data_IF_514554796374
#
_entry.id   IF_514554796374
#
_cell.length_a   1.000
_cell.length_b   1.000
_cell.length_c   1.000
_cell.angle_alpha   90.00
_cell.angle_beta   90.00
_cell.angle_gamma   90.00
#
_symmetry.space_group_name_H-M   'P 1'
#
loop_
_entity.id
_entity.type
_entity.pdbx_description
1 polymer ?
#
# COMPACT_ATOMS: atom_id res chain seq x y z
N UNK A 1 22.89 16.99 36.98
CA UNK A 1 22.46 15.54 37.87
C UNK A 1 21.11 15.55 37.62
N UNK A 2 20.80 14.71 36.71
CA UNK A 2 19.22 14.66 37.18
C UNK A 2 19.05 12.96 35.77
N UNK A 3 18.40 12.40 37.52
CA UNK A 3 18.61 10.60 37.15
C UNK A 3 17.45 10.05 36.35
N UNK A 4 18.66 9.41 35.40
CA UNK A 4 17.86 8.13 34.42
C UNK A 4 17.21 7.31 35.10
N UNK A 5 15.80 7.59 35.41
CA UNK A 5 14.76 6.57 35.77
C UNK A 5 14.52 5.26 34.85
N UNK A 6 15.04 4.27 35.12
CA UNK A 6 14.66 2.92 34.41
C UNK A 6 13.45 2.72 34.32
N UNK A 7 12.62 2.60 33.46
CA UNK A 7 11.32 2.00 32.88
C UNK A 7 11.69 0.60 32.70
N UNK A 8 11.93 -0.05 33.77
CA UNK A 8 12.07 -1.65 33.50
C UNK A 8 11.47 -2.54 34.81
N UNK A 9 10.39 -2.22 35.27
CA UNK A 9 9.68 -2.75 35.82
C UNK A 9 8.04 -2.25 35.81
N UNK A 10 7.17 -3.05 35.37
CA UNK A 10 5.60 -3.39 35.48
C UNK A 10 4.45 -3.14 34.98
N UNK A 11 4.82 -4.04 33.89
CA UNK A 11 3.59 -4.80 32.67
C UNK A 11 3.88 -6.51 33.12
N UNK A 12 3.73 -6.44 34.82
CA UNK A 12 3.25 -7.81 34.88
C UNK A 12 1.72 -7.83 35.32
N UNK A 13 0.73 -7.37 34.97
CA UNK A 13 -0.55 -7.18 35.34
C UNK A 13 -1.31 -8.26 34.45
N UNK A 14 -2.05 -9.40 34.87
CA UNK A 14 -2.54 -9.99 34.41
C UNK A 14 -3.69 -9.74 33.23
N UNK A 15 -3.61 -9.50 31.96
CA UNK A 15 -4.56 -9.04 30.71
C UNK A 15 -5.63 -9.78 30.91
N UNK A 16 -6.81 -9.08 31.26
CA UNK A 16 -8.21 -9.11 31.35
C UNK A 16 -8.24 -9.33 29.99
N UNK A 17 -8.74 -10.69 29.35
CA UNK A 17 -9.66 -10.79 27.49
C UNK A 17 -10.52 -9.63 27.75
N UNK A 18 -10.23 -8.26 26.97
CA UNK A 18 -11.15 -7.56 26.71
C UNK A 18 -12.29 -8.03 25.37
N UNK A 19 -13.50 -8.06 26.10
CA UNK A 19 -14.03 -8.20 25.17
C UNK A 19 -14.62 -7.41 24.17
N UNK A 20 -15.04 -7.15 23.22
CA UNK A 20 -15.60 -6.40 22.20
C UNK A 20 -16.50 -5.55 22.75
N UNK A 21 -17.20 -5.80 23.46
CA UNK A 21 -18.42 -4.86 24.55
C UNK A 21 -17.73 -4.10 25.57
N UNK A 22 -16.30 -4.54 25.62
CA UNK A 22 -15.42 -3.77 26.57
C UNK A 22 -14.76 -2.33 25.83
N UNK A 23 -14.35 -2.46 24.87
CA UNK A 23 -13.83 -1.65 23.78
C UNK A 23 -15.19 -1.19 23.24
N UNK A 24 -16.21 -0.81 23.15
CA UNK A 24 -17.10 -0.48 23.11
C UNK A 24 -17.75 0.79 23.96
N UNK A 25 -17.81 0.76 25.12
CA UNK A 25 -17.64 1.26 26.34
C UNK A 25 -16.75 2.79 26.17
N UNK A 26 -15.47 2.82 25.15
CA UNK A 26 -14.59 4.09 25.79
C UNK A 26 -15.73 4.88 25.06
N UNK A 27 -15.47 6.71 25.93
CA UNK A 27 -16.41 7.30 25.39
C UNK A 27 -16.23 8.33 24.12
N UNK A 28 -17.69 7.65 23.35
CA UNK A 28 -17.95 8.38 22.08
C UNK A 28 -18.05 9.81 22.45
N UNK A 29 -17.28 10.93 22.14
CA UNK A 29 -17.28 12.15 22.10
C UNK A 29 -16.15 12.46 20.68
N UNK A 30 -16.67 12.84 19.74
CA UNK A 30 -16.14 13.98 18.62
C UNK A 30 -15.85 13.29 17.87
N UNK A 31 -16.62 12.98 16.35
CA UNK A 31 -15.75 13.64 15.48
C UNK A 31 -17.51 13.41 14.41
N UNK A 32 -18.05 15.27 14.43
CA UNK A 32 -18.55 15.33 12.83
C UNK A 32 -17.40 16.11 12.02
N UNK A 33 -17.63 15.81 10.66
CA UNK A 33 -16.71 15.90 10.07
C UNK A 33 -17.24 17.61 8.91
N UNK A 34 -16.36 18.71 9.73
CA UNK A 34 -15.97 19.46 9.64
C UNK A 34 -15.28 19.65 8.37
N UNK A 35 -16.28 20.28 7.35
CA UNK A 35 -15.53 20.79 6.06
C UNK A 35 -14.36 21.93 6.23
N UNK A 36 -13.31 21.87 5.72
CA UNK A 36 -12.16 22.46 5.54
C UNK A 36 -11.31 22.23 7.36
N UNK A 37 -10.51 21.72 7.38
CA UNK A 37 -9.51 22.33 8.20
C UNK A 37 -8.08 21.45 7.46
N UNK A 38 -7.40 22.17 7.07
CA UNK A 38 -6.05 22.07 6.68
C UNK A 38 -5.49 20.92 8.14
N UNK A 39 -5.09 20.02 7.61
CA UNK A 39 -4.31 19.15 8.93
C UNK A 39 -2.73 19.53 9.25
N UNK A 40 -2.81 20.86 10.00
CA UNK A 40 -1.44 20.91 10.32
C UNK A 40 -0.78 19.96 11.42
N UNK A 41 -0.11 19.07 11.10
CA UNK A 41 0.46 18.44 12.48
C UNK A 41 0.97 19.49 13.55
N UNK A 42 0.75 18.58 15.19
CA UNK A 42 1.06 19.18 15.88
C UNK A 42 2.55 18.93 16.49
N UNK A 43 3.42 20.50 15.94
CA UNK A 43 4.67 20.24 16.13
C UNK A 43 5.04 21.82 16.33
N UNK A 44 6.52 21.83 17.06
CA UNK A 44 6.93 22.88 17.25
C UNK A 44 7.23 23.31 16.02
N UNK A 45 6.76 24.37 15.00
CA UNK A 45 7.28 24.27 13.93
C UNK A 45 6.42 25.40 13.39
N UNK A 46 6.61 26.28 13.65
CA UNK A 46 6.33 27.68 12.43
C UNK A 46 7.18 27.92 11.65
N UNK A 47 8.72 27.48 11.61
CA UNK A 47 9.72 27.96 11.26
C UNK A 47 10.00 26.41 9.52
N UNK A 48 9.53 25.32 10.32
CA UNK A 48 9.96 23.87 9.53
C UNK A 48 8.90 24.12 8.07
N UNK A 49 7.69 24.38 7.95
CA UNK A 49 7.13 23.96 6.96
C UNK A 49 7.74 25.15 5.61
N UNK A 50 8.58 26.48 5.71
CA UNK A 50 9.08 27.13 5.10
C UNK A 50 10.68 26.61 4.17
N UNK A 51 11.41 25.93 4.91
CA UNK A 51 12.65 25.13 5.04
C UNK A 51 11.97 23.60 4.09
N UNK A 52 10.98 23.20 4.66
CA UNK A 52 10.52 21.52 4.32
C UNK A 52 10.29 22.05 2.84
N UNK A 53 9.69 23.03 2.01
CA UNK A 53 9.08 23.39 1.29
C UNK A 53 10.08 24.05 0.26
N UNK A 54 11.02 24.61 0.62
CA UNK A 54 12.30 24.92 -0.11
C UNK A 54 13.17 23.47 -1.06
N UNK A 55 13.20 22.73 0.40
CA UNK A 55 14.20 21.56 -0.01
C UNK A 55 13.60 20.42 -0.79
N UNK A 56 11.87 20.30 -0.68
CA UNK A 56 11.19 19.13 -1.36
C UNK A 56 11.42 19.91 -2.89
N UNK A 57 11.36 20.79 -3.16
CA UNK A 57 11.13 21.59 -4.51
C UNK A 57 12.90 21.84 -5.39
N UNK A 58 13.64 21.67 -4.54
CA UNK A 58 14.73 21.44 -5.08
C UNK A 58 15.40 19.63 -5.24
N UNK A 59 15.09 19.36 -4.54
CA UNK A 59 15.03 18.16 -4.67
C UNK A 59 14.25 17.47 -5.56
N UNK A 60 12.93 17.30 -5.43
CA UNK A 60 12.13 17.50 -6.59
C UNK A 60 13.02 17.69 -8.36
N UNK A 61 13.29 18.87 -8.29
CA UNK A 61 14.16 19.13 -9.70
C UNK A 61 15.67 18.84 -9.87
N UNK A 62 16.26 17.77 -8.50
CA UNK A 62 17.44 17.40 -9.13
C UNK A 62 17.56 15.74 -9.01
N UNK A 63 15.88 15.49 -9.25
CA UNK A 63 15.60 14.16 -9.48
C UNK A 63 15.26 13.68 -10.91
N UNK A 64 15.69 14.81 -11.69
CA UNK A 64 15.79 14.74 -13.88
C UNK A 64 15.98 13.64 -14.29
N UNK A 65 16.88 12.58 -13.18
CA UNK A 65 17.69 11.75 -14.06
C UNK A 65 17.16 10.17 -13.83
N UNK A 66 16.00 9.68 -14.15
CA UNK A 66 15.72 8.41 -14.60
C UNK A 66 15.14 8.10 -16.09
N UNK A 67 16.00 7.56 -16.86
CA UNK A 67 15.72 6.80 -18.19
C UNK A 67 15.50 5.26 -18.00
N UNK A 68 14.41 5.57 -18.98
CA UNK A 68 13.68 3.81 -18.79
C UNK A 68 14.81 3.37 -19.47
N UNK A 69 15.38 4.00 -20.60
CA UNK A 69 16.07 3.00 -21.00
C UNK A 69 17.15 2.43 -20.79
N UNK A 70 17.57 3.12 -19.23
CA UNK A 70 18.72 2.63 -18.23
C UNK A 70 18.33 1.27 -17.15
N UNK A 71 16.82 1.26 -16.94
CA UNK A 71 16.27 0.40 -16.75
C UNK A 71 16.15 -1.08 -17.17
N UNK A 72 15.94 -0.75 -18.59
CA UNK A 72 15.76 -1.90 -19.56
C UNK A 72 17.06 -2.30 -19.68
N UNK A 73 18.05 -1.56 -20.12
CA UNK A 73 19.62 -1.70 -20.35
C UNK A 73 19.90 -2.56 -19.16
N UNK A 74 19.38 -2.34 -18.00
CA UNK A 74 20.54 -3.24 -16.42
C UNK A 74 19.73 -4.71 -16.65
N UNK A 75 18.65 -4.83 -17.44
CA UNK A 75 17.75 -6.22 -17.55
C UNK A 75 17.28 -6.32 -18.60
N UNK A 76 17.84 -7.58 -19.58
CA UNK A 76 17.35 -7.91 -20.94
C UNK A 76 16.33 -8.71 -20.83
N UNK A 77 16.65 -9.56 -19.62
CA UNK A 77 14.90 -10.35 -19.66
C UNK A 77 13.95 -9.79 -19.32
N UNK A 78 13.79 -8.47 -18.94
CA UNK A 78 12.23 -7.91 -18.64
C UNK A 78 11.25 -7.46 -20.22
N UNK A 79 10.42 -7.71 -20.30
CA UNK A 79 9.90 -7.78 -21.77
C UNK A 79 8.04 -7.38 -21.58
N UNK A 80 7.80 -5.76 -21.43
CA UNK A 80 6.67 -5.46 -20.78
C UNK A 80 5.51 -5.90 -21.67
N UNK A 81 5.98 -5.96 -23.11
CA UNK A 81 5.05 -6.61 -23.85
C UNK A 81 4.03 -7.85 -23.69
N UNK A 82 5.80 -8.98 -23.10
CA UNK A 82 4.70 -10.17 -22.70
C UNK A 82 3.55 -10.03 -21.27
N UNK A 83 4.21 -9.40 -20.60
CA UNK A 83 3.32 -8.90 -19.24
C UNK A 83 1.94 -8.35 -19.88
N UNK A 84 1.53 -8.16 -21.15
CA UNK A 84 0.30 -7.87 -21.80
C UNK A 84 -0.50 -9.24 -22.19
N UNK A 85 0.63 -9.27 -23.75
CA UNK A 85 0.12 -10.48 -23.83
C UNK A 85 0.14 -11.77 -23.64
N UNK A 86 0.82 -12.14 -23.03
CA UNK A 86 0.47 -13.54 -21.85
C UNK A 86 -0.54 -13.28 -20.92
N UNK A 87 0.27 -12.21 -20.11
CA UNK A 87 -0.30 -12.05 -18.63
C UNK A 87 -2.08 -11.39 -18.58
N UNK A 88 -2.40 -10.47 -19.57
CA UNK A 88 -3.96 -10.02 -20.36
C UNK A 88 -4.24 -10.09 -21.27
N UNK A 89 -4.35 -11.18 -21.48
CA UNK A 89 -4.18 -11.41 -23.26
C UNK A 89 -5.75 -10.78 -23.61
N UNK A 90 -6.83 -10.44 -22.84
CA UNK A 90 -8.15 -9.69 -23.26
C UNK A 90 -7.95 -8.04 -23.16
N UNK A 91 -6.78 -7.47 -22.66
CA UNK A 91 -6.40 -6.21 -22.26
C UNK A 91 -5.72 -5.81 -23.61
N UNK A 92 -4.90 -6.67 -24.42
CA UNK A 92 -3.68 -6.84 -25.48
C UNK A 92 -4.69 -6.96 -26.47
N UNK A 93 -5.75 -7.60 -26.79
CA UNK A 93 -6.97 -7.81 -27.27
C UNK A 93 -7.57 -6.75 -28.05
N UNK A 94 -7.82 -5.70 -27.24
CA UNK A 94 -8.90 -4.75 -27.01
C UNK A 94 -7.85 -3.52 -27.60
N UNK A 95 -6.52 -3.35 -26.79
CA UNK A 95 -5.97 -2.47 -27.30
C UNK A 95 -5.70 -2.70 -28.55
N UNK A 96 -4.95 -3.79 -29.19
CA UNK A 96 -4.79 -4.29 -30.80
C UNK A 96 -6.07 -4.10 -31.67
N UNK A 97 -7.43 -4.32 -30.91
CA UNK A 97 -8.33 -3.63 -31.82
C UNK A 97 -9.03 -2.49 -32.10
N UNK A 98 -8.36 -1.43 -30.79
CA UNK A 98 -8.29 -0.19 -30.92
C UNK A 98 -7.25 0.52 -31.78
N UNK A 99 -6.07 0.55 -31.74
CA UNK A 99 -4.61 0.88 -32.49
C UNK A 99 -3.80 0.31 -32.81
N UNK A 100 -4.27 -0.73 -33.26
CA UNK A 100 -3.27 -2.12 -34.21
C UNK A 100 -2.52 -2.34 -33.72
N UNK A 101 -2.18 -3.54 -34.30
CA UNK A 101 -0.50 -4.60 -33.81
C UNK A 101 0.73 -3.61 -33.18
N UNK A 102 1.42 -2.67 -34.05
CA UNK A 102 2.48 -1.88 -33.76
C UNK A 102 3.17 -1.56 -32.64
N UNK A 103 2.26 -1.84 -31.69
CA UNK A 103 2.49 -1.61 -30.12
C UNK A 103 2.98 -2.69 -29.66
N UNK A 104 3.17 -3.68 -30.06
CA UNK A 104 3.73 -5.13 -30.28
C UNK A 104 5.43 -5.00 -30.06
N UNK A 105 5.67 -3.90 -31.27
CA UNK A 105 7.10 -3.64 -31.35
C UNK A 105 7.25 -2.23 -31.09
N UNK A 106 6.43 -1.24 -30.94
CA UNK A 106 7.03 -0.17 -31.07
C UNK A 106 5.96 0.61 -29.33
N UNK A 107 6.38 0.15 -28.62
CA UNK A 107 5.39 0.76 -26.97
C UNK A 107 4.84 1.95 -27.21
N UNK A 108 6.06 2.76 -27.66
CA UNK A 108 5.37 4.03 -28.22
C UNK A 108 4.11 4.37 -28.41
N UNK A 109 3.70 3.29 -29.39
CA UNK A 109 2.25 3.23 -30.23
C UNK A 109 0.64 3.14 -28.88
N UNK A 110 1.31 2.83 -27.89
CA UNK A 110 0.16 3.04 -26.58
C UNK A 110 -0.22 4.14 -26.31
N UNK A 111 0.56 5.23 -26.97
CA UNK A 111 -0.09 7.05 -26.67
C UNK A 111 -1.15 7.03 -27.32
N UNK A 112 -1.41 6.10 -28.84
CA UNK A 112 -2.59 6.47 -29.46
C UNK A 112 -3.95 6.48 -28.79
N UNK A 113 -3.73 5.29 -27.02
CA UNK A 113 -4.96 5.24 -26.28
C UNK A 113 -5.36 6.59 -25.79
N UNK A 114 -4.65 7.40 -25.46
CA UNK A 114 -4.84 9.30 -25.06
C UNK A 114 -6.39 9.74 -25.63
N UNK A 115 -6.49 9.73 -26.81
CA UNK A 115 -7.52 9.99 -26.98
C UNK A 115 -8.74 9.60 -26.71
N UNK A 116 -8.57 7.92 -26.82
CA UNK A 116 -9.69 6.88 -26.24
C UNK A 116 -10.77 6.85 -24.76
N UNK A 117 -9.31 7.59 -23.93
CA UNK A 117 -9.17 7.89 -22.47
C UNK A 117 -10.81 8.08 -22.04
N UNK A 118 -11.37 8.98 -23.27
CA UNK A 118 -12.63 9.64 -22.75
C UNK A 118 -13.99 9.36 -23.28
N UNK A 119 -13.73 8.53 -24.47
CA UNK A 119 -14.35 7.94 -25.17
C UNK A 119 -15.19 6.65 -24.35
N UNK A 120 -16.20 6.65 -24.37
CA UNK A 120 -17.91 6.32 -23.61
C UNK A 120 -17.29 5.00 -23.93
N UNK A 121 -17.83 4.32 -25.11
CA UNK A 121 -17.55 2.78 -25.38
C UNK A 121 -16.28 1.82 -25.32
N UNK A 122 -15.39 2.92 -25.13
CA UNK A 122 -13.89 2.47 -25.05
C UNK A 122 -14.03 2.39 -24.03
N UNK A 123 -14.48 3.03 -22.93
CA UNK A 123 -14.58 2.61 -21.50
C UNK A 123 -15.18 1.72 -20.62
N UNK A 124 -16.23 1.58 -21.93
CA UNK A 124 -17.12 0.22 -20.99
C UNK A 124 -16.60 -0.82 -21.73
N UNK A 125 -16.06 -1.01 -23.06
CA UNK A 125 -15.28 -2.64 -22.92
C UNK A 125 -14.13 -2.30 -21.93
N UNK A 126 -13.55 -1.50 -21.77
CA UNK A 126 -12.36 -1.49 -20.69
C UNK A 126 -12.79 -1.79 -19.54
N UNK A 127 -13.65 -1.79 -18.45
CA UNK A 127 -14.29 -1.91 -17.72
C UNK A 127 -14.86 -3.36 -17.83
N UNK A 128 -15.04 -3.76 -18.96
CA UNK A 128 -15.61 -5.58 -19.34
C UNK A 128 -14.38 -6.12 -19.30
N UNK A 129 -13.70 -5.55 -20.12
CA UNK A 129 -12.20 -6.53 -20.07
C UNK A 129 -11.72 -6.92 -18.47
N UNK A 130 -11.64 -5.08 -17.66
CA UNK A 130 -11.42 -5.18 -15.71
C UNK A 130 -11.96 -6.51 -15.23
N UNK A 131 -13.61 -6.31 -15.40
CA UNK A 131 -14.44 -7.32 -14.75
C UNK A 131 -13.95 -8.67 -15.04
N UNK A 132 -13.84 -9.28 -16.09
CA UNK A 132 -13.67 -10.15 -16.61
C UNK A 132 -12.51 -10.86 -16.01
N UNK A 133 -11.30 -10.67 -16.01
CA UNK A 133 -10.30 -10.75 -15.36
C UNK A 133 -10.48 -10.92 -13.55
N UNK A 134 -10.90 -9.78 -13.22
CA UNK A 134 -11.56 -10.14 -11.78
C UNK A 134 -12.11 -11.57 -11.65
N UNK A 135 -13.45 -11.83 -12.57
CA UNK A 135 -13.97 -13.22 -12.55
C UNK A 135 -13.01 -14.18 -12.49
N UNK A 136 -12.07 -14.31 -13.23
CA UNK A 136 -10.74 -15.33 -13.70
C UNK A 136 -9.92 -15.35 -11.98
N UNK A 137 -9.90 -14.62 -11.57
CA UNK A 137 -8.69 -13.99 -10.48
C UNK A 137 -9.66 -14.84 -9.38
N UNK A 138 -10.90 -14.89 -9.54
CA UNK A 138 -11.73 -15.34 -8.36
C UNK A 138 -11.71 -16.25 -8.59
N UNK A 139 -11.76 -16.98 -9.51
CA UNK A 139 -12.62 -18.74 -9.21
C UNK A 139 -10.90 -19.28 -9.49
N UNK A 140 -9.58 -18.71 -9.66
CA UNK A 140 -8.03 -19.45 -9.05
C UNK A 140 -8.22 -19.07 -8.01
N UNK A 141 -8.22 -18.07 -7.22
CA UNK A 141 -8.13 -17.78 -5.71
C UNK A 141 -9.23 -18.93 -4.95
N UNK A 142 -10.47 -19.43 -5.62
CA UNK A 142 -11.21 -20.05 -4.67
C UNK A 142 -10.89 -21.71 -5.48
N UNK A 143 -10.49 -21.95 -6.56
CA UNK A 143 -10.23 -23.07 -6.54
C UNK A 143 -8.31 -23.39 -5.67
N UNK A 144 -7.48 -22.93 -5.46
CA UNK A 144 -6.07 -22.84 -4.96
C UNK A 144 -6.34 -22.62 -3.20
N UNK A 145 -7.56 -21.60 -2.85
CA UNK A 145 -7.27 -21.73 -1.34
C UNK A 145 -8.90 -22.09 -0.66
N UNK A 146 -10.12 -21.97 -1.58
CA UNK A 146 -11.30 -21.98 -1.42
C UNK A 146 -11.89 -20.80 -0.72
N UNK A 147 -11.41 -19.58 -1.42
CA UNK A 147 -11.63 -18.41 -0.75
C UNK A 147 -12.98 -17.52 -1.75
N UNK A 148 -13.78 -17.54 -1.32
CA UNK A 148 -14.87 -16.41 -2.59
C UNK A 148 -14.06 -15.04 -2.24
N UNK A 149 -14.17 -14.34 -3.23
CA UNK A 149 -13.74 -12.89 -3.15
C UNK A 149 -14.97 -12.22 -4.03
N UNK A 150 -14.96 -10.60 -3.14
CA UNK A 150 -15.57 -10.06 -3.92
C UNK A 150 -15.03 -9.35 -5.73
N UNK A 151 -15.91 -9.35 -6.47
CA UNK A 151 -15.67 -9.21 -7.85
C UNK A 151 -15.99 -7.88 -8.10
N UNK A 152 -16.95 -7.40 -7.48
CA UNK A 152 -17.31 -6.21 -7.37
C UNK A 152 -16.47 -4.86 -6.51
N UNK A 153 -15.49 -5.25 -5.59
CA UNK A 153 -14.76 -4.63 -4.71
C UNK A 153 -13.89 -3.86 -5.48
N UNK A 154 -13.04 -3.03 -5.18
CA UNK A 154 -11.69 -2.61 -5.21
C UNK A 154 -11.14 -3.64 -5.09
N UNK A 155 -10.32 -4.18 -6.20
CA UNK A 155 -8.96 -5.40 -5.88
C UNK A 155 -7.65 -4.16 -5.24
N UNK A 156 -7.14 -4.33 -4.45
CA UNK A 156 -6.48 -3.76 -3.60
C UNK A 156 -4.85 -4.75 -3.59
N UNK A 157 -4.02 -4.69 -4.36
CA UNK A 157 -2.51 -5.20 -4.43
C UNK A 157 -1.29 -4.93 -3.87
N UNK A 158 -0.73 -5.63 -2.80
CA UNK A 158 0.64 -5.47 -2.07
C UNK A 158 1.61 -6.55 -2.51
N UNK A 159 2.26 -6.85 -3.64
CA UNK A 159 2.56 -7.64 -3.63
C UNK A 159 4.40 -7.73 -4.19
N UNK A 160 5.10 -7.19 -2.29
CA UNK A 160 6.37 -6.85 -2.45
C UNK A 160 6.54 -8.32 -1.25
N UNK A 161 7.90 -8.49 -1.35
CA UNK A 161 8.53 -8.99 -0.09
C UNK A 161 7.84 -8.37 1.38
N UNK A 162 7.45 -9.67 1.69
CA UNK A 162 7.41 -9.09 3.74
C UNK A 162 8.36 -8.60 4.27
N UNK A 163 8.94 -7.30 4.10
CA UNK A 163 10.38 -6.73 4.90
C UNK A 163 9.20 -5.29 4.98
N UNK A 164 10.16 -4.98 6.40
CA UNK A 164 9.99 -4.05 7.24
C UNK A 164 10.22 -2.25 6.17
N UNK A 165 11.14 -2.21 5.42
CA UNK A 165 10.83 -0.89 4.17
C UNK A 165 9.64 -1.13 3.15
N UNK A 166 8.84 -2.04 2.88
CA UNK A 166 7.96 -2.11 2.27
C UNK A 166 6.75 -1.86 2.76
N UNK A 167 6.83 -1.49 4.24
CA UNK A 167 5.59 -1.01 4.97
C UNK A 167 4.24 -1.55 4.72
N UNK A 168 4.50 -3.25 5.01
CA UNK A 168 2.91 -3.73 5.11
C UNK A 168 2.02 -3.15 6.21
N UNK A 169 2.76 -3.13 7.07
CA UNK A 169 2.17 -2.55 8.66
C UNK A 169 1.26 -1.24 7.91
N UNK A 170 2.19 -0.64 7.37
CA UNK A 170 1.09 1.04 6.98
C UNK A 170 -0.55 1.06 6.49
N UNK A 171 -0.64 -0.70 5.84
CA UNK A 171 -1.55 -0.99 4.81
C UNK A 171 -2.84 -1.52 5.92
N UNK A 172 -1.66 -2.28 6.25
CA UNK A 172 -2.44 -3.01 8.14
C UNK A 172 -3.18 -2.28 8.83
N UNK A 173 -2.42 -1.14 9.60
CA UNK A 173 -3.24 -0.21 9.95
C UNK A 173 -4.45 0.43 9.95
N UNK A 174 -3.83 1.11 8.34
CA UNK A 174 -5.03 1.22 7.57
C UNK A 174 -6.96 0.23 7.39
N UNK A 175 -6.30 -1.03 7.49
CA UNK A 175 -7.21 -1.90 7.28
C UNK A 175 -7.84 -2.00 8.48
N UNK A 176 -7.60 -2.25 9.01
CA UNK A 176 -7.76 -2.11 10.87
C UNK A 176 -8.39 -0.88 11.22
N UNK A 177 -7.88 0.48 10.59
CA UNK A 177 -8.65 1.27 10.99
C UNK A 177 -10.40 1.54 10.22
N UNK A 178 -10.32 0.88 9.07
CA UNK A 178 -11.87 0.54 8.18
C UNK A 178 -12.35 -0.26 8.58
N UNK A 179 -11.73 -1.55 9.26
CA UNK A 179 -12.51 -2.67 10.51
C UNK A 179 -12.94 -1.64 11.66
N UNK A 180 -12.59 -0.83 12.51
CA UNK A 180 -12.97 -0.12 13.26
C UNK A 180 -13.96 0.78 13.35
N UNK A 181 -13.87 1.23 12.11
CA UNK A 181 -15.22 2.17 11.47
C UNK A 181 -16.23 1.19 11.27
N UNK A 182 -16.08 0.24 10.36
CA UNK A 182 -17.00 -0.31 10.37
C UNK A 182 -17.70 -0.84 11.21
N UNK A 183 -16.80 -1.70 12.41
CA UNK A 183 -17.66 -2.26 13.81
C UNK A 183 -18.05 -1.09 14.66
N UNK A 184 -18.12 0.22 14.64
CA UNK A 184 -18.32 1.45 14.99
C UNK A 184 -19.96 1.79 14.40
N UNK A 185 -20.22 1.84 13.35
CA UNK A 185 -20.94 2.24 12.43
C UNK A 185 -21.40 0.92 11.30
N UNK A 186 -22.39 -0.43 11.85
CA UNK A 186 -22.17 -1.34 10.94
C UNK A 186 -23.39 -0.73 9.69
N UNK A 187 -23.86 0.11 9.39
CA UNK A 187 -24.59 0.74 8.65
C UNK A 187 -23.30 1.79 7.45
N UNK A 188 -22.11 2.26 7.56
CA UNK A 188 -21.45 2.61 6.94
C UNK A 188 -21.53 2.33 5.86
N UNK A 189 -21.56 3.37 4.68
CA UNK A 189 -21.23 3.02 3.48
C UNK A 189 -20.13 3.37 2.94
N UNK A 190 -19.85 2.19 3.44
CA UNK A 190 -17.65 1.88 3.04
C UNK A 190 -17.59 1.51 1.48
N UNK A 191 -16.90 1.70 0.30
CA UNK A 191 -16.34 1.66 -0.59
C UNK A 191 -15.57 -0.41 -0.44
N UNK A 192 -16.61 -1.43 -0.82
CA UNK A 192 -16.11 -2.79 -0.95
C UNK A 192 -14.60 -3.14 -1.26
N UNK A 193 -13.56 -3.32 -0.49
CA UNK A 193 -12.35 -3.72 -0.95
C UNK A 193 -11.78 -4.70 -0.27
N UNK A 194 -11.15 -5.65 -1.18
CA UNK A 194 -10.53 -7.22 -1.60
C UNK A 194 -8.99 -6.54 -1.34
N UNK A 195 -8.12 -6.63 0.08
CA UNK A 195 -6.53 -6.82 -0.32
C UNK A 195 -6.14 -7.57 -0.65
N UNK A 196 -5.30 -7.92 -1.08
CA UNK A 196 -4.42 -9.03 -1.97
C UNK A 196 -3.05 -9.03 -1.22
N UNK A 197 -2.71 -9.71 -0.79
CA UNK A 197 -0.97 -9.55 -0.21
C UNK A 197 -0.37 -10.83 -0.44
N UNK A 198 0.41 -10.69 -1.16
CA UNK A 198 1.49 -11.70 -1.80
C UNK A 198 2.90 -11.79 -1.33
N UNK A 199 3.83 -12.23 -1.23
CA UNK A 199 5.22 -12.54 -1.38
C UNK A 199 5.82 -13.16 -2.24
N UNK A 200 5.54 -12.05 -3.33
CA UNK A 200 6.32 -12.50 -4.81
C UNK A 200 7.99 -12.11 -4.65
N UNK A 201 8.31 -13.30 -4.53
CA UNK A 201 10.19 -13.33 -4.74
C UNK A 201 10.18 -11.83 -5.89
N UNK A 202 10.76 -10.74 -5.85
CA UNK A 202 11.17 -10.42 -6.86
C UNK A 202 12.17 -11.03 -8.09
N UNK A 203 11.83 -11.36 -9.23
CA UNK A 203 12.53 -12.12 -10.05
C UNK A 203 13.97 -11.94 -10.02
N UNK A 204 14.69 -11.17 -9.05
CA UNK A 204 15.74 -10.66 -8.88
C UNK A 204 16.65 -10.83 -7.66
N UNK A 205 15.82 -11.14 -6.72
CA UNK A 205 15.72 -11.38 -5.25
C UNK A 205 17.11 -12.79 -4.96
N UNK A 206 17.58 -13.30 -5.60
CA UNK A 206 19.23 -13.97 -5.46
C UNK A 206 19.89 -13.44 -5.87
N UNK A 207 19.99 -11.97 -6.44
CA UNK A 207 21.69 -12.02 -6.53
C UNK A 207 22.25 -10.47 -5.64
N UNK A 208 21.31 -9.11 -5.51
CA UNK A 208 21.69 -8.25 -4.90
C UNK A 208 21.25 -8.16 -3.28
N UNK A 209 21.55 -8.86 -2.51
CA UNK A 209 22.40 -8.53 -1.53
C UNK A 209 23.28 -7.47 -1.66
N UNK A 210 22.80 -5.95 -1.33
CA UNK A 210 24.36 -4.84 -1.50
C UNK A 210 24.89 -5.21 -0.33
N UNK A 211 26.49 -5.22 -0.44
CA UNK A 211 27.54 -5.36 0.17
C UNK A 211 27.11 -4.06 0.63
N UNK A 212 26.71 -3.45 0.97
CA UNK A 212 26.49 -2.25 2.22
C UNK A 212 25.69 -2.61 2.85
N UNK A 213 26.95 -3.19 4.50
CA UNK A 213 27.27 -2.92 5.78
C UNK A 213 28.28 -4.12 6.21
N UNK A 214 29.62 -4.02 5.96
CA UNK A 214 29.92 -4.86 6.66
C UNK A 214 30.19 -3.98 8.18
N UNK A 215 29.69 -4.75 9.27
CA UNK A 215 30.07 -4.03 10.64
C UNK A 215 28.99 -3.64 11.33
N UNK A 216 27.83 -3.68 11.69
CA UNK A 216 27.12 -4.32 12.89
C UNK A 216 25.72 -5.30 12.93
N UNK A 217 25.62 -5.85 13.94
CA UNK A 217 24.43 -6.21 14.41
C UNK A 217 23.33 -7.56 14.30
N UNK A 218 24.12 -8.77 14.63
CA UNK A 218 23.27 -9.79 14.79
C UNK A 218 22.13 -9.43 15.46
N UNK A 219 21.65 -9.19 16.56
CA UNK A 219 20.60 -8.79 17.14
C UNK A 219 19.41 -7.53 16.29
N UNK A 220 19.84 -6.39 15.44
CA UNK A 220 19.27 -6.35 15.13
C UNK A 220 18.19 -6.84 13.49
N UNK A 221 18.94 -8.00 12.64
CA UNK A 221 18.87 -8.47 11.87
C UNK A 221 17.73 -9.66 12.25
N UNK A 222 17.66 -10.02 13.96
CA UNK A 222 17.18 -11.45 14.61
C UNK A 222 15.30 -10.64 14.65
N UNK A 223 15.55 -9.66 15.29
CA UNK A 223 14.31 -8.77 15.54
C UNK A 223 14.17 -7.98 13.89
N UNK A 224 14.34 -7.90 12.75
CA UNK A 224 13.39 -7.70 11.91
C UNK A 224 12.69 -8.68 11.35
N UNK A 225 13.43 -9.93 11.55
CA UNK A 225 13.49 -11.62 11.06
C UNK A 225 11.72 -11.70 11.57
N UNK A 226 11.75 -11.37 13.47
CA UNK A 226 10.96 -11.84 13.77
C UNK A 226 9.58 -10.54 13.57
N UNK A 227 9.63 -9.24 13.69
CA UNK A 227 8.89 -8.72 13.09
C UNK A 227 8.40 -8.86 11.54
N UNK A 228 8.52 -9.33 10.73
CA UNK A 228 8.27 -9.73 9.62
C UNK A 228 7.25 -11.21 9.26
N UNK A 229 7.84 -11.78 9.96
CA UNK A 229 7.38 -13.36 10.37
C UNK A 229 5.87 -13.03 10.89
N UNK A 230 6.13 -12.01 12.49
CA UNK A 230 4.52 -11.88 12.78
C UNK A 230 3.48 -10.91 11.90
N UNK A 231 4.25 -9.81 11.01
CA UNK A 231 3.29 -9.43 10.11
C UNK A 231 3.11 -10.20 9.04
N UNK A 232 3.33 -11.36 8.81
CA UNK A 232 2.72 -12.59 8.07
C UNK A 232 1.60 -13.22 8.86
N UNK A 233 1.93 -13.29 9.64
CA UNK A 233 1.13 -13.97 11.02
C UNK A 233 -0.35 -13.00 10.77
N UNK A 234 0.03 -12.19 11.39
CA UNK A 234 -0.78 -11.07 11.39
C UNK A 234 -2.10 -10.86 10.39
N UNK A 235 -1.31 -10.79 9.38
CA UNK A 235 -2.09 -10.55 7.63
C UNK A 235 -3.38 -12.07 7.82
N UNK A 236 -2.80 -12.92 7.81
CA UNK A 236 -3.30 -14.76 8.12
C UNK A 236 -4.61 -13.98 8.94
N UNK A 237 -4.36 -14.24 9.87
CA UNK A 237 -5.26 -13.71 10.95
C UNK A 237 -6.66 -13.08 10.80
N UNK A 238 -6.06 -11.60 10.01
CA UNK A 238 -7.16 -10.29 9.91
C UNK A 238 -8.01 -11.11 8.69
N UNK A 239 -7.34 -12.33 7.94
CA UNK A 239 -8.32 -12.56 6.62
C UNK A 239 -9.23 -13.70 7.08
N UNK A 240 -8.49 -14.30 8.44
CA UNK A 240 -9.74 -15.44 9.10
C UNK A 240 -10.89 -14.91 9.77
N UNK A 241 -10.20 -13.64 10.38
CA UNK A 241 -11.45 -12.80 11.35
C UNK A 241 -12.46 -11.91 10.72
N UNK A 242 -11.84 -11.36 9.00
CA UNK A 242 -13.02 -10.93 8.29
C UNK A 242 -13.90 -11.65 8.09
N UNK A 243 -13.62 -12.91 7.58
CA UNK A 243 -14.12 -13.30 6.62
C UNK A 243 -15.36 -14.22 7.53
N UNK A 244 -14.78 -14.46 8.68
CA UNK A 244 -15.66 -14.65 10.16
C UNK A 244 -16.92 -13.52 10.53
N UNK A 245 -16.82 -12.56 10.57
CA UNK A 245 -16.87 -11.05 10.84
C UNK A 245 -18.14 -10.53 10.10
N UNK A 246 -19.71 -10.78 10.23
CA UNK A 246 -20.96 -10.43 10.06
C UNK A 246 -20.76 -9.05 9.17
N UNK A 247 -20.96 -7.92 9.77
CA UNK A 247 -21.11 -6.55 9.50
C UNK A 247 -19.59 -6.55 8.83
N UNK A 248 -18.58 -7.21 8.80
CA UNK A 248 -17.38 -6.62 7.89
C UNK A 248 -17.13 -7.80 6.49
N UNK A 249 -17.75 -8.93 6.42
CA UNK A 249 -18.08 -9.72 5.59
C UNK A 249 -18.87 -8.67 4.18
N UNK A 250 -18.21 -8.91 3.08
CA UNK A 250 -18.97 -8.12 1.65
C UNK A 250 -18.10 -7.05 1.55
N UNK A 251 -17.55 -6.09 3.10
CA UNK A 251 -17.01 -4.63 2.72
C UNK A 251 -15.70 -5.05 2.84
N UNK A 252 -15.04 -6.12 3.37
CA UNK A 252 -13.44 -5.70 3.97
C UNK A 252 -13.52 -7.24 3.79
N UNK A 253 -12.16 -7.37 2.52
CA UNK A 253 -11.79 -8.60 2.24
C UNK A 253 -10.16 -8.48 2.83
N UNK A 254 -9.40 -9.43 3.62
CA UNK A 254 -7.96 -9.25 3.06
C UNK A 254 -7.59 -11.02 2.65
N UNK A 255 -7.09 -11.23 1.99
CA UNK A 255 -6.10 -12.42 0.94
C UNK A 255 -5.17 -12.38 0.98
N UNK A 256 -4.19 -13.29 1.42
CA UNK A 256 -2.75 -13.84 1.38
C UNK A 256 -2.39 -14.91 0.28
N UNK A 257 -1.58 -14.58 -0.72
CA UNK A 257 -1.24 -15.25 -2.11
C UNK A 257 -0.10 -15.59 -2.02
N UNK A 258 0.32 -16.60 -1.59
CA UNK A 258 2.03 -17.05 -1.20
C UNK A 258 2.55 -17.60 -2.95
N UNK A 259 3.74 -17.02 -2.90
CA UNK A 259 4.33 -17.03 -4.26
C UNK A 259 4.10 -18.17 -5.30
N UNK A 260 3.71 -19.72 -4.32
CA UNK A 260 3.82 -21.07 -4.83
C UNK A 260 2.34 -20.85 -5.81
N UNK A 261 1.54 -20.00 -5.96
CA UNK A 261 0.07 -20.04 -6.27
C UNK A 261 0.08 -20.00 -7.72
N UNK A 262 1.45 -19.37 -8.95
CA UNK A 262 1.29 -18.83 -9.92
C UNK A 262 0.10 -17.99 -10.29
N UNK A 263 -0.43 -17.09 -9.66
CA UNK A 263 -1.24 -16.08 -10.22
C UNK A 263 -0.56 -15.11 -9.97
N UNK A 264 0.52 -14.59 -10.80
CA UNK A 264 0.75 -13.05 -10.27
C UNK A 264 0.27 -12.21 -11.41
N UNK A 265 0.32 -13.40 -12.75
CA UNK A 265 -0.33 -12.36 -14.22
C UNK A 265 -1.92 -12.00 -13.97
N UNK A 266 -2.47 -13.05 -13.25
CA UNK A 266 -4.04 -12.33 -13.22
C UNK A 266 -4.03 -11.89 -12.09
N UNK A 267 -3.46 -11.60 -10.89
CA UNK A 267 -3.58 -10.64 -9.95
C UNK A 267 -3.22 -8.85 -10.53
N UNK A 268 -2.00 -8.58 -11.45
CA UNK A 268 -1.95 -7.97 -12.38
C UNK A 268 -3.18 -7.23 -13.10
N UNK A 269 -3.45 -8.31 -13.63
CA UNK A 269 -4.42 -7.90 -14.69
C UNK A 269 -5.43 -8.00 -14.53
N UNK A 270 -6.44 -8.22 -13.05
CA UNK A 270 -7.71 -8.21 -12.13
C UNK A 270 -7.19 -7.15 -11.01
N UNK A 271 -6.44 -6.47 -10.66
CA UNK A 271 -5.97 -5.53 -9.86
C UNK A 271 -6.74 -3.95 -10.53
N UNK A 272 -7.31 -3.52 -9.37
CA UNK A 272 -7.76 -1.61 -9.91
C UNK A 272 -6.48 -0.79 -8.96
N UNK A 273 -5.85 -1.25 -7.95
CA UNK A 273 -5.20 -0.69 -7.05
C UNK A 273 -4.27 -1.46 -7.04
N UNK A 274 -2.21 -0.75 -6.63
CA UNK A 274 -1.40 -1.17 -6.17
C UNK A 274 -1.08 -0.29 -5.45
N UNK A 275 -0.26 -0.89 -4.54
CA UNK A 275 0.62 -0.27 -2.98
C UNK A 275 1.88 -0.05 -3.32
N UNK A 276 2.38 1.03 -3.19
CA UNK A 276 4.06 1.29 -3.82
C UNK A 276 4.53 2.05 -2.73
N UNK A 277 4.53 1.83 -1.78
CA UNK A 277 4.11 2.83 -0.50
C UNK A 277 5.31 2.19 0.51
N UNK A 278 6.34 1.81 -0.12
CA UNK A 278 8.12 1.34 0.19
C UNK A 278 8.50 2.62 1.00
N UNK A 279 9.21 2.47 1.93
CA UNK A 279 10.28 4.02 2.54
C UNK A 279 10.70 4.56 1.62
N UNK A 280 10.39 5.86 1.08
CA UNK A 280 11.19 6.57 0.36
C UNK A 280 12.12 6.65 0.30
N UNK A 281 13.26 6.83 1.18
CA UNK A 281 14.40 6.78 1.42
C UNK A 281 15.36 5.25 1.27
N UNK A 282 14.41 4.61 1.26
CA UNK A 282 14.69 2.89 0.71
C UNK A 282 13.86 2.07 -0.57
N UNK A 283 13.20 2.86 -1.41
CA UNK A 283 12.81 2.47 -2.40
C UNK A 283 14.15 2.23 -3.82
N UNK A 284 13.49 1.26 -3.87
CA UNK A 284 14.36 0.60 -4.89
C UNK A 284 13.68 0.48 -6.29
N UNK A 285 13.98 0.35 -7.92
CA UNK A 285 13.43 0.31 -8.81
C UNK A 285 12.38 -1.08 -8.81
N UNK A 286 11.26 -1.10 -8.71
CA UNK A 286 10.16 -1.89 -8.66
C UNK A 286 9.84 -2.18 -9.73
N UNK A 287 10.00 -3.40 -10.80
CA UNK A 287 9.62 -3.76 -11.94
C UNK A 287 8.31 -4.26 -12.14
N UNK A 288 7.53 -4.51 -11.04
CA UNK A 288 6.34 -4.71 -9.76
C UNK A 288 5.49 -3.39 -10.92
N UNK A 289 5.76 -2.00 -10.15
CA UNK A 289 5.24 -1.47 -10.54
C UNK A 289 5.08 -0.96 -12.05
N UNK A 290 6.16 -1.05 -13.44
CA UNK A 290 5.28 -1.21 -14.62
C UNK A 290 4.94 -1.96 -14.96
N UNK A 291 4.95 -3.41 -14.22
CA UNK A 291 4.29 -4.33 -14.59
C UNK A 291 2.49 -4.11 -13.94
N UNK A 292 1.92 -3.37 -12.91
CA UNK A 292 1.10 -2.82 -12.88
C UNK A 292 0.49 -1.95 -13.65
N UNK A 293 1.32 -1.01 -14.09
CA UNK A 293 1.07 0.32 -14.87
C UNK A 293 0.99 -0.14 -16.41
N UNK A 294 1.35 -0.74 -17.17
CA UNK A 294 0.76 -1.75 -18.70
C UNK A 294 -0.33 -2.62 -18.40
N UNK A 295 -0.83 -2.92 -17.24
CA UNK A 295 -1.70 -3.31 -16.87
C UNK A 295 -3.10 -2.90 -16.61
N UNK A 296 -2.59 -1.23 -16.31
CA UNK A 296 -4.09 -0.45 -16.26
C UNK A 296 -4.44 -0.32 -14.73
N UNK A 297 -3.67 -0.17 -13.86
CA UNK A 297 -3.74 -0.72 -12.44
C UNK A 297 -2.99 0.51 -11.95
N UNK A 298 -3.99 1.26 -11.24
CA UNK A 298 -3.69 2.64 -10.57
C UNK A 298 -2.57 2.33 -9.20
N UNK A 299 -1.63 3.73 -8.83
CA UNK A 299 -1.10 2.89 -7.83
C UNK A 299 -1.21 4.07 -7.33
N UNK A 300 -0.99 3.80 -5.40
CA UNK A 300 -0.59 4.98 -4.71
C UNK A 300 0.51 4.29 -4.02
N UNK A 301 1.34 5.54 -3.83
CA UNK A 301 2.92 5.45 -3.83
C UNK A 301 3.61 6.70 -2.57
N UNK A 302 4.52 6.26 -1.80
CA UNK A 302 5.24 6.83 -1.43
C UNK A 302 5.71 7.77 -1.94
N UNK A 303 6.45 9.45 -1.57
CA UNK A 303 7.16 10.43 -2.52
C UNK A 303 8.53 9.84 -2.78
N UNK A 304 8.64 8.85 -2.90
CA UNK A 304 10.23 8.24 -3.34
C UNK A 304 10.62 8.76 -4.86
N UNK A 305 11.40 7.87 -4.98
CA UNK A 305 11.82 8.26 -6.69
C UNK A 305 11.45 7.53 -7.95
N UNK A 306 10.81 6.33 -7.09
CA UNK A 306 10.35 5.02 -8.68
C UNK A 306 9.17 5.66 -8.56
N UNK A 307 8.31 6.35 -7.72
CA UNK A 307 7.22 7.25 -7.43
C UNK A 307 6.68 8.22 -8.30
N UNK A 308 8.10 8.62 -8.65
CA UNK A 308 7.84 10.41 -8.66
C UNK A 308 8.40 9.98 -10.49
N UNK A 309 9.18 9.10 -10.85
CA UNK A 309 9.20 8.16 -12.17
C UNK A 309 8.01 8.43 -13.12
N UNK A 310 7.31 7.46 -12.19
CA UNK A 310 5.89 6.75 -12.51
C UNK A 310 5.46 7.94 -12.88
N UNK A 311 5.02 9.04 -11.88
CA UNK A 311 4.14 9.99 -12.24
C UNK A 311 4.27 11.17 -13.53
N UNK A 312 5.60 11.41 -13.92
CA UNK A 312 6.10 11.57 -15.18
C UNK A 312 5.72 10.98 -16.43
N UNK A 313 5.82 9.77 -16.38
CA UNK A 313 5.04 8.96 -17.51
C UNK A 313 3.78 8.66 -17.66
N UNK A 314 2.75 8.77 -16.23
CA UNK A 314 1.58 8.88 -16.51
C UNK A 314 0.60 9.22 -16.12
N UNK A 315 1.25 10.79 -15.97
CA UNK A 315 0.29 12.23 -15.34
C UNK A 315 0.28 11.99 -13.82
N UNK A 316 0.81 13.42 -13.14
CA UNK A 316 -0.14 13.76 -11.78
C UNK A 316 -1.34 13.21 -11.25
N UNK A 317 -2.29 13.48 -12.37
CA UNK A 317 -3.86 12.71 -11.83
C UNK A 317 -3.80 11.14 -12.31
N UNK A 318 -3.27 10.56 -12.47
CA UNK A 318 -3.21 9.23 -12.92
C UNK A 318 -2.71 8.36 -11.98
N UNK A 319 -1.94 8.87 -10.71
CA UNK A 319 -1.93 7.89 -9.76
C UNK A 319 -1.51 8.83 -8.01
N UNK A 320 -1.76 8.13 -7.05
CA UNK A 320 -2.23 8.85 -6.17
C UNK A 320 -0.41 8.68 -5.48
N UNK A 321 -0.37 9.82 -4.85
CA UNK A 321 1.10 10.16 -4.21
C UNK A 321 0.59 11.00 -2.49
N UNK A 322 1.84 10.59 -1.40
CA UNK A 322 1.42 10.50 0.17
C UNK A 322 2.93 10.60 1.00
N UNK A 323 2.92 11.15 1.98
CA UNK A 323 3.65 11.12 3.10
C UNK A 323 4.90 12.03 3.01
N UNK A 324 6.30 11.32 3.60
CA UNK A 324 6.96 12.33 3.79
C UNK A 324 8.11 11.89 2.56
N UNK A 325 8.65 13.33 2.54
CA UNK A 325 9.85 13.46 1.04
C UNK A 325 10.92 12.86 1.79
N UNK A 326 12.33 12.68 0.90
CA UNK A 326 13.27 12.50 1.45
C UNK A 326 14.11 13.28 2.45
N UNK A 327 14.00 14.10 2.08
CA UNK A 327 14.39 15.35 3.10
C UNK A 327 13.74 15.88 4.43
N UNK A 328 12.49 15.18 4.52
CA UNK A 328 11.24 15.96 5.88
C UNK A 328 11.98 14.72 6.37
N UNK A 329 12.16 13.21 5.84
CA UNK A 329 12.50 12.16 6.35
C UNK A 329 14.17 12.51 7.43
N UNK A 330 14.85 12.84 6.69
CA UNK A 330 16.36 13.44 7.06
C UNK A 330 16.41 14.18 8.12
N UNK A 331 15.40 15.60 7.99
CA UNK A 331 15.14 16.55 9.04
C UNK A 331 14.62 15.19 10.27
N UNK A 332 13.43 14.82 10.17
CA UNK A 332 12.91 13.86 11.45
C UNK A 332 13.88 13.23 12.15
N UNK A 333 15.00 12.83 11.49
CA UNK A 333 15.91 12.19 12.37
C UNK A 333 16.94 12.73 12.58
N UNK A 334 17.38 13.93 11.77
CA UNK A 334 18.16 14.68 12.94
C UNK A 334 17.69 15.96 14.04
N UNK A 335 16.26 15.71 14.07
CA UNK A 335 15.36 17.13 14.71
C UNK A 335 14.98 16.08 16.17
N UNK A 336 14.77 14.52 15.89
CA UNK A 336 14.35 13.82 16.66
C UNK A 336 12.89 13.24 16.23
N UNK A 337 12.51 12.02 15.90
CA UNK A 337 11.90 11.31 15.68
C UNK A 337 11.15 10.33 17.05
N UNK A 338 9.68 11.15 17.70
CA UNK A 338 9.31 9.74 18.42
C UNK A 338 7.98 9.57 18.14
N UNK A 339 7.86 8.20 17.72
CA UNK A 339 6.50 7.32 17.32
C UNK A 339 5.78 7.47 18.00
N UNK A 340 5.75 7.42 19.28
CA UNK A 340 4.68 7.30 20.73
C UNK A 340 4.17 8.77 20.55
N UNK A 341 4.40 9.91 20.14
CA UNK A 341 3.58 11.07 20.19
C UNK A 341 2.44 10.76 18.89
N UNK A 342 2.64 9.88 17.74
CA UNK A 342 1.72 9.85 16.93
C UNK A 342 0.49 8.53 17.69
N UNK A 343 0.91 7.38 18.58
CA UNK A 343 0.18 7.43 19.03
C UNK A 343 -0.88 8.03 20.14
N UNK A 344 0.20 8.30 20.98
CA UNK A 344 -0.68 9.70 22.18
C UNK A 344 -1.60 10.44 21.12
N UNK A 345 -1.32 11.26 20.40
CA UNK A 345 -2.50 12.47 19.90
C UNK A 345 -3.03 11.75 18.61
N UNK A 346 -3.10 10.81 17.69
CA UNK A 346 -4.38 10.57 16.62
C UNK A 346 -4.62 9.43 17.41
N UNK A 347 -6.34 9.63 17.35
CA UNK A 347 -7.05 8.35 18.03
C UNK A 347 -6.96 7.68 17.04
N UNK A 348 -6.99 7.40 15.91
CA UNK A 348 -7.00 6.19 14.86
C UNK A 348 -6.10 5.12 15.00
N UNK A 349 -4.62 6.05 14.73
CA UNK A 349 -3.31 5.48 15.30
C UNK A 349 -3.36 4.34 16.55
N UNK A 350 -3.96 5.45 17.93
CA UNK A 350 -3.90 4.48 19.02
C UNK A 350 -5.19 3.40 19.13
N UNK A 351 -6.19 3.54 18.18
CA UNK A 351 -7.00 3.05 18.12
C UNK A 351 -6.79 1.17 17.84
N UNK A 352 -5.88 1.44 16.47
CA UNK A 352 -5.08 0.45 16.14
C UNK A 352 -4.26 -0.43 16.47
N UNK A 353 -3.65 0.14 17.10
CA UNK A 353 -2.32 -0.51 17.79
C UNK A 353 -3.17 -0.59 19.00
N UNK A 354 -3.73 0.02 19.79
CA UNK A 354 -4.83 -0.92 21.18
C UNK A 354 -5.31 -2.43 20.65
N UNK A 355 -5.92 -2.71 19.76
CA UNK A 355 -6.30 -3.75 19.28
C UNK A 355 -5.44 -4.80 19.06
N UNK A 356 -4.26 -4.35 18.78
CA UNK A 356 -2.90 -5.57 18.55
C UNK A 356 -2.52 -5.33 19.65
N UNK A 357 -2.69 -4.33 20.50
CA UNK A 357 -2.34 -4.77 22.01
C UNK A 357 -2.90 -6.00 22.62
N UNK A 358 -4.25 -5.44 22.79
CA UNK A 358 -5.50 -6.69 23.48
C UNK A 358 -5.42 -8.16 22.68
N UNK A 359 -4.39 -8.02 21.73
CA UNK A 359 -4.58 -9.37 20.84
C UNK A 359 -5.57 -10.00 20.29
N UNK A 360 -6.33 -9.02 19.86
CA UNK A 360 -8.09 -8.89 19.18
C UNK A 360 -7.46 -9.54 17.99
N UNK A 361 -6.61 -9.58 16.94
CA UNK A 361 -6.57 -10.15 15.60
C UNK A 361 -5.44 -11.16 15.73
N UNK A 362 -5.27 -11.85 17.21
CA UNK A 362 -4.31 -13.01 17.00
C UNK A 362 -4.66 -13.50 18.65
N UNK A 363 -6.10 -14.03 18.04
CA UNK A 363 -6.63 -14.64 19.54
C UNK A 363 -6.11 -15.73 20.13
N UNK A 364 -5.06 -16.54 19.26
CA UNK A 364 -4.34 -17.82 19.27
C UNK A 364 -3.09 -17.69 20.10
N UNK A 365 -2.01 -16.25 19.45
CA UNK A 365 -0.99 -16.08 20.24
C UNK A 365 -0.80 -14.45 20.37
N UNK A 366 -1.81 -13.98 21.33
CA UNK A 366 -1.32 -12.69 21.53
C UNK A 366 0.28 -11.66 21.72
N UNK A 367 1.00 -12.69 21.80
CA UNK A 367 2.44 -12.02 21.56
C UNK A 367 3.13 -12.01 20.31
N UNK A 368 2.41 -12.18 18.92
CA UNK A 368 3.19 -12.39 17.59
C UNK A 368 2.52 -11.21 17.46
N UNK A 369 1.86 -10.04 18.16
CA UNK A 369 2.09 -8.71 17.58
C UNK A 369 3.02 -7.65 18.52
N UNK A 370 3.78 -8.58 19.49
CA UNK A 370 4.41 -7.88 20.10
C UNK A 370 5.68 -6.64 19.43
N UNK A 371 6.57 -8.05 18.70
CA UNK A 371 7.87 -7.45 18.03
C UNK A 371 7.04 -6.26 16.95
N UNK A 372 5.91 -6.04 16.55
CA UNK A 372 5.69 -5.24 15.77
C UNK A 372 5.46 -3.79 16.43
N UNK A 373 4.16 -3.79 18.04
CA UNK A 373 4.48 -3.23 18.53
C UNK A 373 5.41 -2.06 19.12
N UNK A 374 6.22 -3.45 19.55
CA UNK A 374 8.18 -2.15 20.04
C UNK A 374 8.47 -1.96 18.91
N UNK A 375 8.83 -2.47 17.66
CA UNK A 375 8.95 -1.72 16.71
C UNK A 375 8.26 -0.46 16.26
N UNK A 376 6.90 -0.57 16.16
CA UNK A 376 6.22 0.67 15.64
C UNK A 376 6.47 1.89 16.93
N UNK A 377 6.39 1.45 17.78
CA UNK A 377 6.49 2.45 19.50
C UNK A 377 7.79 2.87 19.89
N UNK A 378 8.79 1.64 19.20
CA UNK A 378 9.65 2.30 20.13
C UNK A 378 11.05 3.36 18.76
N UNK A 379 10.98 2.83 17.78
CA UNK A 379 12.07 3.43 16.89
C UNK A 379 11.37 3.31 15.46
N UNK A 380 10.21 2.88 15.04
CA UNK A 380 9.52 2.87 14.07
C UNK A 380 10.49 3.93 12.47
N UNK A 381 11.57 3.02 12.77
CA UNK A 381 12.76 3.38 11.35
C UNK A 381 11.97 3.80 10.05
N UNK A 382 10.87 2.95 9.46
CA UNK A 382 10.40 3.42 8.66
C UNK A 382 9.23 4.07 8.04
N UNK A 383 9.42 5.04 9.64
CA UNK A 383 8.29 6.51 9.43
C UNK A 383 6.79 5.61 9.18
N UNK A 384 6.68 4.55 9.92
CA UNK A 384 5.24 4.10 9.71
C UNK A 384 4.15 5.27 10.39
N UNK A 385 3.99 5.48 11.54
CA UNK A 385 3.23 6.09 12.16
C UNK A 385 3.19 8.03 11.29
N UNK A 386 4.55 8.27 11.19
CA UNK A 386 4.53 9.90 10.55
C UNK A 386 3.86 9.84 9.58
N UNK A 387 3.80 8.89 8.54
CA UNK A 387 3.02 8.36 7.29
C UNK A 387 1.98 8.12 7.02
N UNK A 388 1.43 7.80 8.79
CA UNK A 388 -0.20 7.13 8.78
C UNK A 388 -1.21 7.94 8.17
N UNK A 389 -1.30 9.44 8.57
CA UNK A 389 -1.80 10.24 8.90
C UNK A 389 -2.32 10.59 7.24
N UNK A 390 -1.22 10.61 6.49
CA UNK A 390 -1.01 11.22 4.85
C UNK A 390 -1.60 10.29 3.92
N UNK A 391 -1.22 8.77 4.49
CA UNK A 391 -1.65 7.42 3.93
C UNK A 391 -3.03 7.40 3.88
N UNK A 392 -3.30 7.57 4.74
CA UNK A 392 -5.26 7.37 5.11
C UNK A 392 -6.16 8.56 4.56
N UNK A 393 -5.59 9.82 4.59
CA UNK A 393 -6.13 10.77 3.69
C UNK A 393 -5.86 10.52 2.81
N UNK A 394 -5.02 9.95 1.85
CA UNK A 394 -4.67 9.48 0.62
C UNK A 394 -5.71 8.27 -0.01
N UNK A 395 -5.66 7.29 0.49
CA UNK A 395 -6.38 5.82 0.62
C UNK A 395 -8.07 6.25 0.78
N UNK A 396 -8.52 7.84 1.27
CA UNK A 396 -10.11 8.22 1.12
C UNK A 396 -9.94 8.80 0.31
N UNK A 397 -9.18 9.65 -0.55
CA UNK A 397 -9.25 9.89 -1.85
C UNK A 397 -9.47 8.92 -3.04
N UNK A 398 -8.40 8.24 -3.07
CA UNK A 398 -8.63 6.67 -3.87
C UNK A 398 -10.40 6.50 -3.78
N UNK A 399 -10.65 6.03 -2.46
CA UNK A 399 -12.14 5.79 -2.25
C UNK A 399 -13.16 6.69 -2.89
N UNK A 400 -12.99 7.81 -2.84
CA UNK A 400 -13.83 8.48 -3.71
C UNK A 400 -13.59 8.89 -4.94
N UNK A 401 -12.48 8.64 -5.68
CA UNK A 401 -12.13 8.68 -7.04
C UNK A 401 -12.61 7.13 -7.94
N UNK A 402 -12.24 6.41 -7.18
CA UNK A 402 -13.12 4.98 -7.33
C UNK A 402 -14.29 4.84 -7.78
N UNK A 403 -15.22 5.61 -6.42
CA UNK A 403 -16.47 5.60 -7.20
C UNK A 403 -17.16 5.86 -8.15
N UNK A 404 -16.37 7.07 -9.10
CA UNK A 404 -16.59 7.99 -10.51
C UNK A 404 -16.10 6.94 -11.05
N UNK A 405 -16.82 6.02 -11.49
CA UNK A 405 -16.37 4.62 -12.49
C UNK A 405 -15.21 5.15 -13.87
N UNK A 406 -16.16 6.19 -14.56
CA UNK A 406 -15.41 7.22 -15.62
C UNK A 406 -13.96 7.69 -14.96
N UNK A 407 -13.82 8.29 -14.13
CA UNK A 407 -12.69 8.87 -14.20
C UNK A 407 -11.57 7.93 -13.72
N UNK A 408 -12.34 7.14 -13.35
CA UNK A 408 -11.20 6.01 -12.46
C UNK A 408 -10.71 5.33 -13.55
N UNK A 409 -11.46 4.86 -14.89
CA UNK A 409 -11.36 4.18 -16.04
C UNK A 409 -10.02 4.96 -17.25
N UNK A 410 -10.40 6.26 -17.08
CA UNK A 410 -9.58 7.22 -17.64
C UNK A 410 -8.45 6.99 -17.06
N UNK A 411 -7.86 6.91 -15.29
CA UNK A 411 -6.74 6.81 -14.91
C UNK A 411 -5.85 5.86 -15.32
N UNK A 412 -6.97 4.82 -15.35
CA UNK A 412 -6.43 3.02 -15.58
C UNK A 412 -5.91 3.40 -17.31
N UNK A 413 -6.50 3.72 -18.14
CA UNK A 413 -6.43 3.60 -19.62
C UNK A 413 -4.66 4.68 -19.54
N UNK A 414 -4.95 5.86 -18.95
CA UNK A 414 -4.09 6.85 -19.04
C UNK A 414 -2.44 6.36 -18.75
N UNK A 415 -2.55 5.23 -17.51
CA UNK A 415 -1.71 4.25 -17.22
C UNK A 415 -0.44 3.22 -18.20
N UNK A 416 -1.80 2.79 -19.08
CA UNK A 416 -1.41 2.17 -20.00
C UNK A 416 -0.60 3.11 -20.90
N UNK A 417 -1.10 3.93 -21.89
CA UNK A 417 -0.83 4.85 -22.45
C UNK A 417 0.29 5.44 -22.17
N UNK A 418 0.79 5.72 -20.74
CA UNK A 418 2.05 6.52 -20.41
C UNK A 418 3.37 5.48 -20.62
N UNK A 419 3.22 4.26 -20.59
CA UNK A 419 4.16 3.24 -20.75
C UNK A 419 4.64 3.33 -22.41
N UNK A 420 6.22 3.54 -22.29
CA UNK A 420 6.70 4.15 -23.71
C UNK A 420 8.01 2.79 -23.35
#
# INVERSE_FOLDING_TARGET
MIESTNFRAGIGGSFLRATPAALSQMPQRLYAPSRNTSISAPMHSQSLPRIVEKNRHEWLVQTRLFDLESIVDVEPQVNPRQWLLSGNPRLASLITQTIGDRWITHLEDLQQLVPMADHPLFQLRWRAVKQANKQVLANEIYQSQGIRINVNSLIDLQLQPIVGHQRQLLNILHIITLFNQIKQNPGLNILPRTFIFGDIATEHGAGLRSDCHEGHEYDHEQQETDSNSATLALIKSLAKIFAADPDVSGKLQVVYVPESAGLTNQMYAAADLTQQIATAAMEDIDLSQLRATINGVVSIGSLGKTNYWLQQIVGEQNCFRFGLAIPEIALFKEYGYDPYNYYKYYPQIRQAIDYLLAGYFTPDDPSVCRSIIDTLLGTDEQMVLADYIFYAACQHHVSDSYRQASSWTQMSIMNVAGVK
#
